data_IF_151712746982
#
_entry.id   IF_151712746982
#
_cell.length_a   1.000
_cell.length_b   1.000
_cell.length_c   1.000
_cell.angle_alpha   90.00
_cell.angle_beta   90.00
_cell.angle_gamma   90.00
#
_symmetry.space_group_name_H-M   'P 1'
#
loop_
_entity.id
_entity.type
_entity.pdbx_description
1 polymer ?
#
# COMPACT_ATOMS: atom_id res chain seq x y z
N UNK A 1 34.10 -12.62 12.27
CA UNK A 1 33.97 -14.20 12.31
C UNK A 1 32.89 -14.13 11.53
N UNK A 2 32.92 -15.18 10.58
CA UNK A 2 31.90 -15.41 9.55
C UNK A 2 31.10 -16.74 9.86
N UNK A 3 30.07 -16.59 9.79
CA UNK A 3 29.31 -18.11 10.54
C UNK A 3 28.61 -18.42 9.20
N UNK A 4 28.86 -19.73 8.91
CA UNK A 4 28.58 -20.64 7.25
C UNK A 4 27.11 -20.73 8.23
N UNK A 5 26.31 -20.97 6.63
CA UNK A 5 24.75 -21.44 6.28
C UNK A 5 25.38 -23.47 6.51
N UNK A 6 23.89 -23.74 6.76
CA UNK A 6 23.88 -25.18 6.84
C UNK A 6 22.79 -25.55 6.97
N UNK A 7 21.84 -25.63 5.81
CA UNK A 7 20.51 -26.43 5.99
C UNK A 7 20.47 -27.47 4.70
N UNK A 8 20.10 -28.62 5.70
CA UNK A 8 20.11 -30.05 4.82
C UNK A 8 19.12 -30.40 4.12
N UNK A 9 19.61 -30.94 2.90
CA UNK A 9 18.34 -31.65 1.72
C UNK A 9 18.01 -33.01 2.69
N UNK A 10 16.01 -32.87 2.65
CA UNK A 10 15.87 -34.13 2.75
C UNK A 10 14.60 -34.53 1.59
N UNK A 11 15.04 -35.40 0.79
CA UNK A 11 13.93 -35.89 -0.36
C UNK A 11 13.04 -36.93 0.50
N UNK A 12 11.79 -36.82 -0.24
CA UNK A 12 11.19 -38.37 -0.07
C UNK A 12 9.96 -37.65 -0.88
N UNK A 13 9.08 -38.50 -2.08
CA UNK A 13 9.14 -39.63 -2.65
C UNK A 13 7.81 -40.06 -3.12
N UNK A 14 8.19 -40.80 -4.55
CA UNK A 14 6.85 -40.93 -5.38
C UNK A 14 5.57 -41.17 -5.07
N UNK A 15 4.44 -40.78 -5.44
CA UNK A 15 3.59 -41.29 -5.87
C UNK A 15 2.36 -40.98 -7.10
N UNK A 16 2.77 -42.18 -8.00
CA UNK A 16 1.56 -42.00 -9.63
C UNK A 16 0.31 -42.73 -8.85
N UNK A 17 -0.58 -42.52 -9.89
CA UNK A 17 -1.91 -43.16 -10.22
C UNK A 17 -2.77 -42.08 -11.18
N UNK A 18 -2.74 -42.62 -12.26
CA UNK A 18 -4.06 -42.83 -12.68
C UNK A 18 -5.02 -41.57 -13.40
N UNK A 19 -5.57 -40.95 -15.04
CA UNK A 19 -6.45 -40.47 -15.03
C UNK A 19 -7.09 -40.52 -16.27
N UNK A 20 -7.24 -41.02 -17.10
CA UNK A 20 -7.73 -40.94 -18.48
C UNK A 20 -8.96 -39.65 -18.73
N UNK A 21 -8.68 -38.84 -19.59
CA UNK A 21 -9.95 -38.43 -20.40
C UNK A 21 -9.90 -37.68 -21.66
N UNK A 22 -10.09 -37.81 -22.65
CA UNK A 22 -10.08 -36.92 -23.89
C UNK A 22 -11.21 -35.79 -23.75
N UNK A 23 -10.70 -34.37 -24.24
CA UNK A 23 -11.43 -33.57 -24.56
C UNK A 23 -11.00 -31.98 -25.32
N UNK A 24 -11.37 -32.28 -26.52
CA UNK A 24 -11.14 -30.99 -27.21
C UNK A 24 -12.23 -30.25 -27.39
N UNK A 25 -12.66 -28.63 -26.89
CA UNK A 25 -13.63 -27.71 -27.11
C UNK A 25 -12.62 -26.32 -27.00
N UNK A 26 -13.11 -25.84 -27.71
CA UNK A 26 -12.57 -24.33 -27.88
C UNK A 26 -13.91 -23.37 -26.96
N UNK A 27 -12.88 -22.08 -26.48
CA UNK A 27 -13.67 -20.52 -25.98
C UNK A 27 -12.70 -20.03 -25.59
N UNK A 28 -12.81 -18.67 -25.83
CA UNK A 28 -12.85 -17.02 -25.53
C UNK A 28 -11.47 -16.66 -24.67
N UNK A 29 -10.97 -15.38 -25.39
CA UNK A 29 -10.02 -14.81 -24.55
C UNK A 29 -10.77 -14.37 -23.23
N UNK A 30 -10.80 -14.99 -22.35
CA UNK A 30 -11.16 -14.26 -20.61
C UNK A 30 -10.47 -13.62 -20.10
N UNK A 31 -11.15 -11.52 -20.62
CA UNK A 31 -10.66 -10.53 -20.18
C UNK A 31 -10.46 -10.54 -18.49
N UNK A 32 -9.14 -10.56 -17.87
CA UNK A 32 -8.72 -10.27 -17.08
C UNK A 32 -9.43 -8.90 -16.30
N UNK A 33 -10.66 -9.70 -15.76
CA UNK A 33 -11.23 -8.48 -15.09
C UNK A 33 -10.35 -7.85 -13.26
N UNK A 34 -9.79 -6.77 -13.68
CA UNK A 34 -9.25 -6.84 -12.34
C UNK A 34 -10.01 -6.47 -11.16
N UNK A 35 -9.59 -7.28 -10.26
CA UNK A 35 -10.35 -8.09 -9.00
C UNK A 35 -10.53 -6.23 -8.36
N UNK A 36 -12.02 -6.01 -8.38
CA UNK A 36 -12.28 -4.76 -7.53
C UNK A 36 -12.51 -5.03 -6.08
N UNK A 37 -11.36 -4.90 -5.74
CA UNK A 37 -11.44 -4.90 -3.94
C UNK A 37 -12.68 -4.05 -3.38
N UNK A 38 -14.25 -4.95 -3.44
CA UNK A 38 -14.94 -3.89 -2.45
C UNK A 38 -14.24 -3.59 -0.95
N UNK A 39 -13.33 -2.18 -0.83
CA UNK A 39 -13.15 -1.80 0.86
C UNK A 39 -14.44 -1.15 1.08
N UNK A 40 -15.02 -1.01 1.72
CA UNK A 40 -15.65 -0.35 2.48
C UNK A 40 -15.49 0.09 3.34
N UNK A 41 -14.66 1.87 2.83
CA UNK A 41 -13.88 2.42 3.89
C UNK A 41 -15.19 3.77 3.78
N UNK A 42 -15.87 3.90 4.70
CA UNK A 42 -16.46 5.59 4.54
C UNK A 42 -15.46 6.57 3.72
N UNK A 43 -16.36 6.96 2.45
CA UNK A 43 -15.60 7.42 1.70
C UNK A 43 -16.22 8.83 1.93
N UNK A 44 -15.10 9.47 2.80
CA UNK A 44 -14.52 10.61 2.55
C UNK A 44 -13.99 10.89 1.66
N UNK A 45 -14.65 11.13 0.22
CA UNK A 45 -14.61 10.77 -0.72
C UNK A 45 -13.05 11.46 -1.07
N UNK A 46 -12.53 10.78 -2.02
CA UNK A 46 -10.87 10.85 -1.84
C UNK A 46 -10.41 12.26 -2.24
N UNK A 47 -10.64 13.09 -1.46
CA UNK A 47 -10.06 14.67 -2.17
C UNK A 47 -9.04 15.14 -1.32
N UNK A 48 -8.44 14.19 -0.26
CA UNK A 48 -6.83 14.51 0.62
C UNK A 48 -6.11 13.77 -0.36
N UNK A 49 -5.39 14.03 -1.11
CA UNK A 49 -4.09 13.09 -2.20
C UNK A 49 -2.52 13.76 -1.39
N UNK A 50 -1.96 13.23 -1.54
CA UNK A 50 -0.62 13.04 -1.92
C UNK A 50 0.11 13.49 -2.89
N UNK A 51 0.42 14.96 -3.01
CA UNK A 51 1.25 15.22 -4.45
C UNK A 51 2.66 14.50 -4.69
N UNK A 52 3.63 15.16 -3.37
CA UNK A 52 5.13 14.59 -3.81
C UNK A 52 5.49 14.05 -2.05
N UNK A 53 6.51 13.57 -2.09
CA UNK A 53 7.59 13.16 -0.90
C UNK A 53 8.60 13.35 -0.76
N UNK A 54 9.66 14.02 -0.22
CA UNK A 54 10.70 14.29 -0.52
C UNK A 54 11.34 14.11 1.53
N UNK A 55 12.47 14.43 1.25
CA UNK A 55 13.11 14.65 2.61
C UNK A 55 14.11 16.35 2.60
N UNK A 56 14.17 16.92 3.53
CA UNK A 56 14.30 18.23 3.71
C UNK A 56 14.84 18.35 4.96
N UNK A 57 16.26 18.84 5.35
CA UNK A 57 16.87 19.16 6.82
C UNK A 57 16.78 17.83 7.90
N UNK A 58 17.23 16.32 7.06
CA UNK A 58 17.02 15.31 8.29
C UNK A 58 15.42 14.88 8.25
N UNK A 59 14.13 15.48 7.98
CA UNK A 59 13.05 15.49 7.72
C UNK A 59 12.55 14.47 6.52
N UNK A 60 11.40 13.91 6.88
CA UNK A 60 10.85 13.27 5.68
C UNK A 60 9.43 14.36 5.85
N UNK A 61 9.25 14.68 4.69
CA UNK A 61 7.39 15.45 4.09
C UNK A 61 6.99 15.10 3.22
N UNK A 62 5.55 14.79 3.45
CA UNK A 62 4.67 14.74 2.32
C UNK A 62 3.81 16.06 2.21
N UNK A 63 3.44 16.50 0.55
CA UNK A 63 3.04 17.54 0.03
C UNK A 63 1.53 16.68 0.09
N UNK A 64 0.45 17.42 0.39
CA UNK A 64 -0.80 16.78 0.50
C UNK A 64 -1.45 18.02 -0.39
N UNK A 65 -2.54 17.87 -0.78
CA UNK A 65 -3.80 18.64 -1.19
C UNK A 65 -4.92 18.23 -0.78
N UNK A 66 -5.99 19.19 -0.31
CA UNK A 66 -7.31 18.46 0.36
C UNK A 66 -8.10 19.28 -0.94
N UNK A 67 -8.63 18.57 -1.66
CA UNK A 67 -9.86 19.26 -2.24
C UNK A 67 -11.28 18.94 -2.23
N UNK A 68 -11.53 18.77 -0.53
CA UNK A 68 -13.24 18.90 -0.25
C UNK A 68 -13.29 20.16 0.01
N UNK A 69 -14.14 20.79 0.47
CA UNK A 69 -15.01 21.68 0.70
C UNK A 69 -14.76 22.05 2.50
N UNK A 70 -14.66 21.28 3.16
CA UNK A 70 -14.15 20.66 4.61
C UNK A 70 -12.34 20.71 5.30
N UNK A 71 -12.31 20.85 6.01
CA UNK A 71 -11.16 20.54 7.36
C UNK A 71 -11.09 19.17 7.23
N UNK A 72 -10.07 18.35 6.76
CA UNK A 72 -9.89 16.82 6.41
C UNK A 72 -8.64 16.13 7.27
N UNK A 73 -9.44 15.38 7.85
CA UNK A 73 -8.05 14.55 8.63
C UNK A 73 -7.70 13.55 7.67
N UNK A 74 -6.46 12.99 8.18
CA UNK A 74 -5.69 11.39 7.07
C UNK A 74 -4.64 11.60 8.32
N UNK A 75 -4.06 10.21 7.72
CA UNK A 75 -2.40 9.06 8.57
C UNK A 75 -1.99 9.26 7.26
N UNK A 76 -0.36 9.45 7.31
CA UNK A 76 0.26 8.80 6.61
C UNK A 76 0.84 7.52 6.88
N UNK A 77 0.74 6.56 5.96
CA UNK A 77 1.34 5.03 6.01
C UNK A 77 2.76 5.25 5.96
N UNK A 78 3.72 4.20 7.17
CA UNK A 78 4.64 4.69 7.23
C UNK A 78 5.04 2.94 8.04
N UNK A 79 6.39 2.21 6.98
CA UNK A 79 6.22 0.77 7.18
C UNK A 79 7.01 0.52 8.26
N UNK A 80 6.46 -0.06 9.16
CA UNK A 80 7.01 -0.92 10.87
C UNK A 80 6.97 0.84 11.34
N UNK A 81 6.06 1.55 11.57
CA UNK A 81 6.05 2.25 12.28
C UNK A 81 4.62 2.65 12.46
N UNK A 82 4.08 3.83 13.80
CA UNK A 82 2.74 4.23 13.68
C UNK A 82 2.67 5.28 12.79
N UNK A 83 1.83 5.38 12.00
CA UNK A 83 1.21 6.08 11.58
C UNK A 83 0.72 7.57 12.05
N UNK A 84 1.50 8.74 11.67
CA UNK A 84 0.98 9.72 12.41
C UNK A 84 0.04 10.52 11.64
N UNK A 85 -0.91 11.00 12.71
CA UNK A 85 -2.27 12.31 11.76
C UNK A 85 -2.06 13.19 11.52
N UNK A 86 -2.78 14.27 11.07
CA UNK A 86 -2.76 15.43 10.29
C UNK A 86 -4.07 16.08 9.93
N UNK A 87 -4.57 17.32 9.63
CA UNK A 87 -5.16 18.02 9.54
C UNK A 87 -5.04 18.85 8.53
N UNK A 88 -5.91 18.84 7.43
CA UNK A 88 -6.13 19.68 6.03
C UNK A 88 -6.67 20.64 6.43
N UNK A 89 -7.05 21.86 5.90
CA UNK A 89 -7.80 22.97 5.86
C UNK A 89 -8.70 22.42 4.51
N UNK A 90 -10.32 23.33 4.22
CA UNK A 90 -10.48 22.67 3.09
C UNK A 90 -9.47 23.36 2.02
N UNK A 91 -9.60 23.11 0.62
CA UNK A 91 -8.95 23.84 -0.86
C UNK A 91 -7.55 23.90 -0.55
N UNK A 92 -7.00 22.85 0.44
CA UNK A 92 -5.54 23.83 0.58
C UNK A 92 -4.64 22.87 0.32
N UNK A 93 -3.53 23.28 0.09
CA UNK A 93 -2.37 22.30 -0.95
C UNK A 93 -1.40 22.67 0.70
N UNK A 94 -0.49 21.93 1.30
CA UNK A 94 0.24 21.94 2.49
C UNK A 94 1.58 20.91 2.30
N UNK A 95 2.36 20.95 3.05
CA UNK A 95 3.33 20.05 3.34
C UNK A 95 3.77 19.96 5.00
N UNK A 96 3.33 18.30 5.34
CA UNK A 96 3.22 18.06 6.55
C UNK A 96 4.57 17.24 6.99
N UNK A 97 5.36 17.36 7.89
CA UNK A 97 6.43 16.72 8.36
C UNK A 97 5.96 15.18 8.65
N UNK A 98 6.09 14.05 8.36
CA UNK A 98 5.86 12.70 9.02
C UNK A 98 6.84 11.82 9.58
N UNK A 99 7.92 12.32 9.55
CA UNK A 99 9.13 11.46 10.01
C UNK A 99 10.65 11.81 9.77
N UNK A 100 11.96 11.31 10.67
CA UNK A 100 12.90 12.08 10.30
C UNK A 100 13.96 11.57 8.78
N UNK A 101 14.82 11.77 8.74
CA UNK A 101 15.79 11.25 7.04
C UNK A 101 15.68 9.57 7.79
N UNK A 102 16.14 8.95 8.62
CA UNK A 102 16.13 7.36 9.04
C UNK A 102 15.38 6.61 9.21
N UNK A 103 14.15 7.02 8.79
CA UNK A 103 12.66 6.33 8.84
C UNK A 103 12.27 6.18 7.22
N UNK A 104 11.68 4.74 6.60
CA UNK A 104 11.16 4.74 5.83
C UNK A 104 10.38 5.89 5.30
N UNK A 105 10.63 6.02 3.94
CA UNK A 105 9.13 6.76 3.60
C UNK A 105 8.04 6.31 3.40
N UNK A 106 7.16 7.04 3.47
CA UNK A 106 5.65 6.64 3.29
C UNK A 106 5.30 5.92 1.94
N UNK A 107 4.33 5.18 2.32
CA UNK A 107 3.97 4.08 1.15
C UNK A 107 2.33 5.31 0.81
N UNK A 108 1.71 5.54 1.57
CA UNK A 108 0.51 6.65 1.17
C UNK A 108 -0.52 7.35 2.22
N UNK A 109 -1.21 7.71 2.21
CA UNK A 109 -2.37 8.03 2.74
C UNK A 109 -3.34 7.58 3.01
N UNK A 110 -3.93 7.64 4.18
CA UNK A 110 -5.08 7.24 4.55
C UNK A 110 -6.09 8.35 5.15
N UNK A 111 -7.46 8.50 4.50
CA UNK A 111 -8.62 9.33 5.08
C UNK A 111 -9.78 8.78 5.98
N UNK A 112 -9.52 9.84 7.01
CA UNK A 112 -10.29 9.73 8.31
C UNK A 112 -11.16 10.37 8.86
N UNK A 113 -12.56 10.30 9.38
CA UNK A 113 -12.74 11.22 10.46
C UNK A 113 -12.23 12.28 11.19
N UNK A 114 -12.17 13.39 11.17
CA UNK A 114 -12.11 14.03 12.32
C UNK A 114 -12.96 13.78 13.10
#
# INVERSE_FOLDING_TARGET
MRKTASLAFSALMLGSLMGVSSGSASAAPQAAQPAATTQNVSASAECVKALDWYTKRSSRYVKVKNSCARTACFSVSIPWRKDPTFSIAANTTKEFRYGGALWRKGTGIKNKSC
#
